data_IF_920146606012
#
_entry.id   IF_920146606012
#
_cell.length_a   1.000
_cell.length_b   1.000
_cell.length_c   1.000
_cell.angle_alpha   90.00
_cell.angle_beta   90.00
_cell.angle_gamma   90.00
#
_symmetry.space_group_name_H-M   'P 1'
#
loop_
_entity.id
_entity.type
_entity.pdbx_description
1 polymer ?
#
# COMPACT_ATOMS: atom_id res chain seq x y z
N UNK A 1 28.07 1.12 -21.54
CA UNK A 1 27.24 0.57 -20.37
C UNK A 1 26.22 -0.51 -20.98
N UNK A 2 25.80 -1.18 -20.93
CA UNK A 2 24.80 -1.77 -21.71
C UNK A 2 23.67 -2.57 -20.47
N UNK A 3 22.33 -1.97 -20.72
CA UNK A 3 21.08 -2.47 -19.56
C UNK A 3 21.31 -3.66 -20.09
N UNK A 4 21.42 -5.07 -19.46
CA UNK A 4 21.20 -6.71 -18.84
C UNK A 4 19.45 -6.54 -19.38
N UNK A 5 18.72 -6.15 -19.18
CA UNK A 5 17.26 -6.63 -19.53
C UNK A 5 16.58 -5.30 -20.33
N UNK A 6 17.41 -4.84 -21.58
CA UNK A 6 16.97 -4.38 -22.46
C UNK A 6 16.34 -4.79 -23.23
N UNK A 7 15.99 -6.10 -23.77
CA UNK A 7 14.95 -7.10 -24.34
C UNK A 7 13.72 -6.92 -23.51
N UNK A 8 14.22 -7.26 -22.47
CA UNK A 8 12.22 -7.39 -21.59
C UNK A 8 12.05 -5.95 -21.38
N UNK A 9 12.61 -5.36 -21.26
CA UNK A 9 12.34 -3.61 -21.10
C UNK A 9 11.18 -3.43 -22.36
N UNK A 10 11.68 -3.51 -23.29
CA UNK A 10 11.07 -3.07 -24.77
C UNK A 10 10.17 -3.88 -24.97
N UNK A 11 9.71 -5.22 -24.33
CA UNK A 11 8.95 -5.98 -24.94
C UNK A 11 7.67 -5.90 -23.71
N UNK A 12 7.60 -5.18 -22.67
CA UNK A 12 6.65 -4.99 -21.14
C UNK A 12 6.81 -6.75 -20.92
N UNK A 13 8.26 -7.63 -20.77
CA UNK A 13 8.30 -8.69 -20.16
C UNK A 13 9.23 -8.44 -18.83
N UNK A 14 9.69 -7.27 -18.36
CA UNK A 14 10.32 -6.74 -17.10
C UNK A 14 9.48 -6.96 -15.94
N UNK A 15 9.96 -7.78 -15.19
CA UNK A 15 8.90 -7.56 -13.57
C UNK A 15 9.67 -6.61 -12.09
N UNK A 16 8.38 -6.20 -12.08
CA UNK A 16 8.22 -5.04 -10.63
C UNK A 16 7.74 -5.66 -10.12
N UNK A 17 7.59 -4.85 -8.91
CA UNK A 17 6.76 -5.20 -7.95
C UNK A 17 5.40 -5.73 -8.19
N UNK A 18 5.10 -4.55 -8.70
CA UNK A 18 3.27 -4.60 -8.73
C UNK A 18 3.11 -5.82 -9.67
N UNK A 19 4.01 -6.46 -10.88
CA UNK A 19 3.78 -7.23 -11.73
C UNK A 19 3.67 -8.93 -10.86
N UNK A 20 4.16 -8.52 -9.70
CA UNK A 20 4.08 -10.33 -8.87
C UNK A 20 2.38 -10.15 -8.80
N UNK A 21 2.62 -11.80 -9.11
CA UNK A 21 1.08 -12.48 -8.36
C UNK A 21 0.85 -12.27 -6.97
N UNK A 22 -0.45 -11.33 -6.73
CA UNK A 22 -1.08 -10.95 -5.30
C UNK A 22 -1.42 -12.43 -4.73
N UNK A 23 -0.95 -12.45 -3.51
CA UNK A 23 -1.61 -13.62 -3.03
C UNK A 23 -3.10 -14.19 -2.41
N UNK A 24 -3.65 -14.85 -2.06
CA UNK A 24 -4.67 -14.98 -1.45
C UNK A 24 -4.82 -14.03 -0.29
N UNK A 25 -5.54 -13.09 0.42
CA UNK A 25 -6.11 -12.27 1.55
C UNK A 25 -4.47 -10.83 1.59
N UNK A 26 -4.23 -10.98 0.33
CA UNK A 26 -3.26 -9.50 0.03
C UNK A 26 -4.13 -8.19 0.59
N UNK A 27 -3.38 -7.47 1.65
CA UNK A 27 -4.25 -6.14 1.71
C UNK A 27 -3.72 -4.93 0.81
N UNK A 28 -4.50 -4.21 0.14
CA UNK A 28 -4.09 -3.02 -0.68
C UNK A 28 -3.90 -1.71 0.59
N UNK A 29 -3.05 -1.05 0.93
CA UNK A 29 -2.91 0.23 1.40
C UNK A 29 -2.52 1.67 1.21
N UNK A 30 -2.88 2.53 1.67
CA UNK A 30 -2.75 3.88 0.96
C UNK A 30 -3.06 4.96 2.58
N UNK A 31 -2.08 5.73 2.34
CA UNK A 31 -1.49 6.67 3.67
C UNK A 31 -2.11 8.00 2.98
N UNK A 32 -2.97 8.37 4.36
CA UNK A 32 -3.40 9.75 4.47
C UNK A 32 -2.54 10.83 4.87
N UNK A 33 -2.10 11.69 4.72
CA UNK A 33 -0.81 12.78 4.98
C UNK A 33 -1.29 13.66 5.64
N UNK A 34 -1.04 14.54 6.89
CA UNK A 34 -1.18 15.78 6.95
C UNK A 34 -1.39 16.55 6.08
N UNK A 35 -3.11 17.58 6.08
CA UNK A 35 -2.61 18.76 5.42
C UNK A 35 -2.14 19.65 5.94
N UNK A 36 -1.31 20.05 7.29
CA UNK A 36 -1.32 21.04 8.05
C UNK A 36 1.02 20.72 8.22
N UNK A 37 1.61 21.66 7.87
CA UNK A 37 2.88 21.22 7.90
C UNK A 37 3.55 21.23 9.48
N UNK A 38 3.07 21.55 10.53
CA UNK A 38 2.95 21.93 11.83
C UNK A 38 2.32 21.61 13.05
N UNK A 39 1.30 20.41 13.12
CA UNK A 39 0.13 20.44 14.10
C UNK A 39 0.85 19.42 15.18
N UNK A 40 0.15 19.61 15.98
CA UNK A 40 -0.04 18.40 17.07
C UNK A 40 -1.31 17.38 17.00
N UNK A 41 -1.16 16.49 16.43
CA UNK A 41 -2.16 15.58 16.15
C UNK A 41 -2.87 15.52 17.80
N UNK A 42 -4.41 15.68 17.72
CA UNK A 42 -4.86 15.79 19.26
C UNK A 42 -5.77 14.15 18.97
N UNK A 43 -6.77 14.28 17.90
CA UNK A 43 -7.02 13.07 18.10
C UNK A 43 -7.62 12.46 16.05
N UNK A 44 -7.39 10.89 15.95
CA UNK A 44 -7.87 10.88 14.20
C UNK A 44 -9.18 10.40 14.71
N UNK A 45 -9.95 10.39 13.60
CA UNK A 45 -11.49 9.85 13.62
C UNK A 45 -11.28 8.71 12.49
N UNK A 46 -11.90 7.62 12.58
CA UNK A 46 -11.73 6.91 11.84
C UNK A 46 -13.22 5.81 11.78
N UNK A 47 -13.98 6.44 12.19
CA UNK A 47 -15.86 5.73 12.19
C UNK A 47 -16.24 5.60 11.10
N UNK A 48 -15.94 6.49 10.33
CA UNK A 48 -16.69 6.53 8.85
C UNK A 48 -15.86 5.86 7.62
N UNK A 49 -14.68 5.61 8.14
CA UNK A 49 -13.74 4.51 7.40
C UNK A 49 -13.97 3.23 7.44
N UNK A 50 -14.21 3.02 8.85
CA UNK A 50 -14.61 1.40 9.36
C UNK A 50 -16.05 1.31 8.63
N UNK A 51 -17.01 2.10 8.65
CA UNK A 51 -18.13 1.89 7.82
C UNK A 51 -18.36 1.02 6.86
N UNK A 52 -17.50 1.44 5.59
CA UNK A 52 -16.87 1.00 4.16
C UNK A 52 -16.61 -0.39 4.25
N UNK A 53 -17.22 -1.22 3.60
CA UNK A 53 -16.85 -2.57 2.97
C UNK A 53 -15.90 -3.04 2.67
N UNK A 54 -14.94 -4.31 3.18
CA UNK A 54 -14.12 -4.51 3.24
C UNK A 54 -12.80 -3.57 3.65
N UNK A 55 -12.78 -2.36 4.73
CA UNK A 55 -11.98 -1.74 5.16
C UNK A 55 -11.40 -2.87 6.47
N UNK A 56 -10.19 -3.39 6.32
CA UNK A 56 -9.52 -4.53 7.64
C UNK A 56 -8.35 -3.18 8.24
N UNK A 57 -8.64 -3.29 9.74
CA UNK A 57 -7.88 -2.59 10.72
C UNK A 57 -6.48 -3.70 11.41
N UNK A 58 -6.01 -3.25 11.73
CA UNK A 58 -4.72 -4.01 12.31
C UNK A 58 -4.70 -3.40 14.06
N UNK A 59 -5.69 -4.72 14.89
CA UNK A 59 -5.78 -4.34 15.73
C UNK A 59 -4.32 -5.02 16.48
N UNK A 60 -3.61 -3.51 17.40
CA UNK A 60 -2.56 -3.37 18.28
C UNK A 60 -3.10 -4.84 19.48
N UNK A 61 -2.03 -6.11 19.06
CA UNK A 61 -2.69 -6.97 20.21
C UNK A 61 -2.03 -8.46 19.45
N UNK A 62 -2.13 -8.43 18.53
CA UNK A 62 -1.80 -9.85 17.46
C UNK A 62 -0.94 -9.85 16.77
N UNK A 63 0.27 -10.13 17.25
CA UNK A 63 1.16 -11.03 16.85
C UNK A 63 1.39 -12.34 16.79
N UNK A 64 1.62 -12.84 15.28
CA UNK A 64 1.46 -13.98 15.17
C UNK A 64 3.27 -14.64 15.25
#
# INVERSE_FOLDING_TARGET
>A
MKNIDANGHVRGESLFIEDILTKQNTLHAVVLGSDVAHAKDVRIDISEAEKYPRVEKKQQGQTS
#
